data_IF_321192495355
#
_entry.id   IF_321192495355
#
_cell.length_a   1.000
_cell.length_b   1.000
_cell.length_c   1.000
_cell.angle_alpha   90.00
_cell.angle_beta   90.00
_cell.angle_gamma   90.00
#
_symmetry.space_group_name_H-M   'P 1'
#
loop_
_entity.id
_entity.type
_entity.pdbx_description
1 polymer ?
#
# COMPACT_ATOMS: atom_id res chain seq x y z
N UNK A 1 17.74 48.74 22.70
CA UNK A 1 17.45 48.06 24.08
C UNK A 1 17.33 46.79 23.64
N UNK A 2 18.23 45.95 23.81
CA UNK A 2 18.08 44.80 24.31
C UNK A 2 17.13 43.94 25.62
N UNK A 3 16.59 43.35 25.93
CA UNK A 3 16.34 42.16 26.56
C UNK A 3 15.39 40.98 26.11
N UNK A 4 15.73 39.98 25.28
CA UNK A 4 15.31 38.52 25.97
C UNK A 4 13.96 37.90 26.28
N UNK A 5 13.50 37.12 25.81
CA UNK A 5 13.76 35.50 25.39
C UNK A 5 12.77 34.85 27.00
N UNK A 6 12.34 33.79 26.19
CA UNK A 6 11.32 32.61 26.31
C UNK A 6 11.42 31.55 25.43
N UNK A 7 12.68 30.67 25.41
CA UNK A 7 12.49 29.44 24.96
C UNK A 7 11.20 28.36 25.74
N UNK A 8 10.79 27.79 25.17
CA UNK A 8 9.69 27.09 25.43
C UNK A 8 9.66 25.91 25.05
N UNK A 9 10.90 24.92 25.40
CA UNK A 9 10.96 23.44 25.75
C UNK A 9 10.12 22.35 24.89
N UNK A 10 10.59 21.75 24.56
CA UNK A 10 10.49 20.13 23.55
C UNK A 10 9.46 19.59 25.09
N UNK A 11 8.08 19.38 25.02
CA UNK A 11 7.57 18.19 24.76
C UNK A 11 6.29 18.15 24.94
N UNK A 12 4.82 17.57 24.35
CA UNK A 12 3.97 16.96 24.17
C UNK A 12 2.44 16.81 23.60
N UNK A 13 3.45 15.85 22.52
CA UNK A 13 2.57 15.91 21.22
C UNK A 13 1.25 14.70 21.65
N UNK A 14 0.28 15.34 22.33
CA UNK A 14 -1.08 15.07 22.33
C UNK A 14 -1.91 16.18 21.86
N UNK A 15 -2.05 15.72 20.74
CA UNK A 15 -3.48 16.47 20.57
C UNK A 15 -3.55 18.02 20.71
N UNK A 16 -2.96 18.79 19.55
CA UNK A 16 -3.48 20.02 19.93
C UNK A 16 -4.69 20.10 19.26
N UNK A 17 -5.73 20.93 19.87
CA UNK A 17 -7.64 21.14 19.09
C UNK A 17 -7.48 22.01 17.58
N UNK A 18 -7.45 21.53 16.54
CA UNK A 18 -7.46 21.82 15.23
C UNK A 18 -8.58 22.62 15.08
N UNK A 19 -8.80 23.98 14.62
CA UNK A 19 -9.92 24.75 14.78
C UNK A 19 -10.13 24.80 13.08
N UNK A 20 -11.74 23.83 12.84
CA UNK A 20 -12.21 23.19 11.53
C UNK A 20 -12.91 24.20 10.63
N UNK A 21 -12.52 25.53 11.39
CA UNK A 21 -13.30 26.79 10.57
C UNK A 21 -12.22 27.18 9.52
N UNK A 22 -10.83 27.26 10.43
CA UNK A 22 -9.37 28.26 9.57
C UNK A 22 -9.17 27.00 9.12
N UNK A 23 -9.16 25.88 9.03
CA UNK A 23 -8.21 24.52 8.73
C UNK A 23 -9.02 24.45 7.09
N UNK A 24 -7.90 24.48 5.80
CA UNK A 24 -8.31 23.78 4.53
C UNK A 24 -8.65 22.46 4.96
N UNK A 25 -9.97 22.26 4.01
CA UNK A 25 -10.80 20.93 4.53
C UNK A 25 -10.31 20.11 3.05
N UNK A 26 -9.74 18.82 3.36
CA UNK A 26 -9.30 18.23 2.33
C UNK A 26 -10.07 16.94 2.20
N UNK A 27 -11.26 17.07 1.47
CA UNK A 27 -12.41 16.08 0.97
C UNK A 27 -12.03 15.03 -0.30
N UNK A 28 -11.88 13.89 0.15
CA UNK A 28 -11.91 12.87 -0.74
C UNK A 28 -13.13 11.88 -0.75
N UNK A 29 -14.16 12.14 -1.74
CA UNK A 29 -15.14 11.18 -2.29
C UNK A 29 -14.43 9.76 -2.70
N UNK A 30 -14.74 8.57 -2.59
CA UNK A 30 -14.53 6.67 -2.79
C UNK A 30 -16.01 6.44 -2.69
N UNK A 31 -15.93 5.46 -3.86
CA UNK A 31 -16.71 4.23 -3.98
C UNK A 31 -15.98 3.33 -3.65
N UNK A 32 -16.73 2.12 -2.90
CA UNK A 32 -15.87 0.85 -2.65
C UNK A 32 -15.74 0.26 -3.80
N UNK A 33 -15.08 -0.76 -4.14
CA UNK A 33 -15.07 -1.90 -5.64
C UNK A 33 -15.80 -3.07 -4.35
N UNK A 34 -17.21 -3.67 -5.22
CA UNK A 34 -17.94 -4.31 -4.57
C UNK A 34 -18.62 -5.26 -5.78
N UNK A 35 -18.99 -6.56 -5.09
CA UNK A 35 -19.71 -7.90 -5.69
C UNK A 35 -18.75 -8.42 -6.35
N UNK A 36 -18.61 -9.16 -8.21
CA UNK A 36 -18.03 -9.91 -8.39
C UNK A 36 -16.86 -9.26 -9.33
N UNK A 37 -16.69 -7.71 -9.17
CA UNK A 37 -15.69 -6.89 -9.45
C UNK A 37 -14.52 -6.43 -8.14
N UNK A 38 -14.89 -6.81 -6.82
CA UNK A 38 -14.19 -7.05 -5.54
C UNK A 38 -13.28 -8.40 -5.51
N UNK A 39 -13.66 -9.61 -6.68
CA UNK A 39 -13.10 -10.88 -6.18
C UNK A 39 -11.67 -10.59 -7.14
N UNK A 40 -10.64 -11.44 -6.07
CA UNK A 40 -9.17 -10.82 -6.67
C UNK A 40 -8.78 -11.67 -7.82
N UNK A 41 -8.50 -10.59 -9.03
CA UNK A 41 -8.27 -11.21 -9.94
C UNK A 41 -6.73 -12.06 -9.99
N UNK A 42 -6.87 -13.32 -10.36
CA UNK A 42 -5.55 -13.96 -10.59
C UNK A 42 -4.73 -14.09 -11.62
N UNK A 43 -3.16 -13.56 -11.55
CA UNK A 43 -2.82 -13.14 -12.84
C UNK A 43 -1.99 -14.91 -13.14
N UNK A 44 -1.42 -15.11 -13.91
CA UNK A 44 -1.46 -16.87 -14.21
C UNK A 44 -0.49 -16.60 -15.46
N UNK A 45 0.55 -17.11 -14.77
CA UNK A 45 1.82 -17.33 -16.16
C UNK A 45 1.98 -18.39 -16.72
N UNK A 46 2.07 -18.95 -18.11
CA UNK A 46 2.21 -19.95 -18.88
C UNK A 46 3.65 -20.19 -18.70
N UNK A 47 4.39 -21.54 -18.55
CA UNK A 47 5.27 -21.66 -17.97
C UNK A 47 5.46 -23.09 -18.57
N UNK A 48 6.01 -23.50 -19.65
CA UNK A 48 5.91 -24.34 -20.61
C UNK A 48 4.41 -25.63 -20.97
N UNK A 49 4.36 -25.96 -19.56
CA UNK A 49 3.21 -26.98 -19.73
C UNK A 49 2.29 -26.68 -18.42
N UNK A 50 2.62 -26.09 -17.81
CA UNK A 50 1.98 -25.46 -16.27
C UNK A 50 1.79 -24.62 -16.13
N UNK A 51 0.36 -23.82 -15.69
CA UNK A 51 0.02 -22.80 -15.25
C UNK A 51 0.36 -22.10 -14.17
N UNK A 52 0.82 -21.39 -13.73
CA UNK A 52 1.37 -20.90 -12.32
C UNK A 52 0.50 -19.48 -11.98
N UNK A 53 0.27 -19.62 -10.70
CA UNK A 53 -0.76 -18.39 -10.08
C UNK A 53 0.66 -17.40 -9.61
N UNK A 54 1.29 -16.96 -10.27
CA UNK A 54 2.02 -15.91 -9.86
C UNK A 54 2.02 -14.34 -9.18
N UNK A 55 0.42 -14.13 -8.95
CA UNK A 55 0.01 -12.85 -7.93
C UNK A 55 -1.33 -12.81 -8.17
N UNK A 56 -1.71 -12.23 -7.55
CA UNK A 56 -3.33 -11.66 -6.91
C UNK A 56 -3.42 -9.86 -7.30
N UNK A 57 -4.32 -9.72 -7.94
CA UNK A 57 -4.60 -8.34 -7.87
C UNK A 57 -5.86 -7.90 -7.28
N UNK A 58 -5.63 -6.78 -6.80
CA UNK A 58 -7.42 -6.35 -5.95
C UNK A 58 -7.33 -4.78 -7.05
N UNK A 59 -8.50 -4.26 -7.04
CA UNK A 59 -8.75 -3.41 -7.70
C UNK A 59 -9.29 -2.38 -6.22
N UNK A 60 -8.66 -0.81 -6.57
CA UNK A 60 -9.14 -0.29 -5.16
C UNK A 60 -9.79 1.31 -5.62
N UNK A 61 -10.35 1.48 -5.07
CA UNK A 61 -10.49 1.32 -3.01
C UNK A 61 -11.61 0.33 -3.16
N UNK A 62 -11.10 -1.79 -2.36
CA UNK A 62 -11.39 -2.85 -2.28
C UNK A 62 -12.17 -2.23 -0.94
N UNK A 63 -13.39 -3.49 -1.15
CA UNK A 63 -14.57 -3.95 0.27
C UNK A 63 -13.77 -4.45 1.08
N UNK A 64 -12.75 -5.00 0.42
CA UNK A 64 -12.14 -6.22 1.58
C UNK A 64 -10.94 -5.72 2.15
N UNK A 65 -10.36 -4.46 2.12
CA UNK A 65 -9.41 -3.78 2.59
C UNK A 65 -10.38 -2.80 3.56
N UNK A 66 -11.59 -2.42 3.49
CA UNK A 66 -12.32 -1.40 4.60
C UNK A 66 -12.49 -1.64 6.16
N UNK A 67 -11.53 -0.97 6.60
CA UNK A 67 -11.32 -0.60 8.23
C UNK A 67 -10.41 -1.38 8.60
N UNK A 68 -9.32 -2.01 7.54
CA UNK A 68 -7.79 -2.79 7.78
C UNK A 68 -7.07 -1.48 8.20
N UNK A 69 -6.93 -0.23 7.96
CA UNK A 69 -6.08 0.75 8.55
C UNK A 69 -6.34 1.45 9.80
N UNK A 70 -8.08 0.98 10.37
CA UNK A 70 -8.04 1.35 11.79
C UNK A 70 -7.76 0.33 12.94
N UNK A 71 -8.10 -1.22 11.86
CA UNK A 71 -7.55 -2.21 13.17
C UNK A 71 -5.66 -2.24 13.17
N UNK A 72 -5.10 -1.41 12.33
CA UNK A 72 -3.58 -1.82 12.53
C UNK A 72 -3.18 -0.83 13.90
N UNK A 73 -2.78 -1.16 14.51
CA UNK A 73 -2.20 -0.56 15.63
C UNK A 73 -0.84 -0.58 15.63
N UNK A 74 0.03 0.44 16.33
CA UNK A 74 1.52 0.40 15.79
C UNK A 74 1.61 1.06 17.37
N UNK A 75 2.20 0.71 18.37
CA UNK A 75 3.07 1.35 19.66
C UNK A 75 3.83 3.00 19.10
N UNK A 76 4.35 2.35 17.70
CA UNK A 76 5.40 3.73 17.78
C UNK A 76 4.77 3.99 16.49
N UNK A 77 5.03 5.40 16.07
CA UNK A 77 4.43 6.26 14.97
C UNK A 77 5.45 5.56 13.83
N UNK A 78 4.62 5.00 12.79
CA UNK A 78 5.22 4.58 11.16
C UNK A 78 6.06 5.86 10.98
N UNK A 79 7.26 6.18 10.87
CA UNK A 79 7.56 7.43 10.12
C UNK A 79 7.02 7.92 8.67
N UNK A 80 6.51 8.67 9.16
CA UNK A 80 5.59 9.43 7.65
C UNK A 80 6.62 9.67 6.70
N UNK A 81 7.78 9.37 6.98
CA UNK A 81 8.64 9.86 5.58
C UNK A 81 9.39 8.79 5.07
N UNK A 82 9.00 7.84 5.67
CA UNK A 82 9.41 6.03 5.56
C UNK A 82 8.55 6.15 3.60
N UNK A 83 8.02 7.03 3.37
CA UNK A 83 7.91 7.25 1.90
C UNK A 83 9.24 7.53 1.24
N UNK A 84 10.06 6.97 0.74
CA UNK A 84 11.67 7.70 0.29
C UNK A 84 12.02 7.30 -1.58
N UNK A 85 12.09 8.43 -1.88
CA UNK A 85 13.16 9.11 -2.84
C UNK A 85 12.68 7.74 -4.36
N UNK A 86 12.23 6.70 -4.27
CA UNK A 86 12.60 5.88 -4.97
C UNK A 86 11.22 5.06 -5.59
N UNK A 87 9.63 5.22 -4.64
CA UNK A 87 8.68 4.73 -4.76
C UNK A 87 9.26 3.18 -4.50
N UNK A 88 9.53 2.98 -3.91
CA UNK A 88 10.10 1.58 -2.94
C UNK A 88 10.43 1.82 -1.36
N UNK A 89 9.44 0.75 -0.74
CA UNK A 89 9.21 0.88 0.81
C UNK A 89 9.72 -0.72 1.22
N UNK A 90 10.71 -1.22 2.17
CA UNK A 90 10.94 -2.06 2.85
C UNK A 90 10.77 -2.14 3.88
N UNK A 91 10.00 -3.01 4.08
CA UNK A 91 9.37 -3.07 5.78
C UNK A 91 9.64 -4.84 6.27
N UNK A 92 10.36 -4.89 7.62
CA UNK A 92 10.98 -5.56 7.76
C UNK A 92 10.53 -6.04 9.49
N UNK A 93 10.38 -7.10 10.58
CA UNK A 93 9.99 -7.78 11.92
C UNK A 93 9.66 -8.74 11.57
N UNK A 94 9.29 -9.12 13.16
CA UNK A 94 9.05 -10.90 13.66
C UNK A 94 7.55 -10.79 12.50
N UNK A 95 7.71 -12.60 11.95
CA UNK A 95 5.86 -13.03 11.38
C UNK A 95 4.81 -12.57 12.41
N UNK A 96 4.00 -12.27 11.60
CA UNK A 96 2.48 -11.99 12.29
C UNK A 96 2.34 -10.34 13.10
N UNK A 97 3.47 -9.61 12.68
CA UNK A 97 3.60 -8.36 13.04
C UNK A 97 2.63 -7.21 12.16
N UNK A 98 1.68 -7.69 10.97
CA UNK A 98 1.00 -7.51 10.40
C UNK A 98 1.47 -6.33 9.08
N UNK A 99 2.74 -6.97 9.08
CA UNK A 99 3.31 -6.08 7.55
C UNK A 99 2.68 -6.33 6.55
N UNK A 100 2.19 -7.55 6.23
CA UNK A 100 1.34 -7.16 4.93
C UNK A 100 0.40 -6.66 5.07
N UNK A 101 -0.61 -6.65 5.93
CA UNK A 101 -1.78 -5.78 6.14
C UNK A 101 -1.34 -4.75 6.55
N UNK A 102 -0.33 -4.05 6.84
CA UNK A 102 0.24 -2.40 6.64
C UNK A 102 0.15 -2.35 5.24
N UNK A 103 0.86 -2.73 4.13
CA UNK A 103 0.36 -2.39 2.89
C UNK A 103 -0.74 -2.34 2.17
N UNK A 104 -1.45 -3.82 2.54
CA UNK A 104 -2.99 -3.34 2.12
C UNK A 104 -3.33 -2.01 2.46
N UNK A 105 -3.43 -1.90 3.58
CA UNK A 105 -4.25 -0.52 4.37
C UNK A 105 -3.40 0.95 3.68
N UNK A 106 -2.00 0.73 3.43
CA UNK A 106 -1.83 1.74 2.68
C UNK A 106 -1.81 1.89 1.47
N UNK A 107 -2.24 0.74 0.87
CA UNK A 107 -2.32 1.15 -0.93
C UNK A 107 -3.86 1.95 -0.83
N UNK A 108 -5.05 1.11 -0.03
CA UNK A 108 -6.38 1.21 0.31
C UNK A 108 -6.25 3.01 0.16
N UNK A 109 -5.59 3.53 1.62
CA UNK A 109 -5.38 5.09 2.32
C UNK A 109 -5.22 5.99 0.77
N UNK A 110 -3.79 5.19 -0.39
CA UNK A 110 -2.89 6.13 -1.23
C UNK A 110 -4.22 5.70 -2.26
N UNK A 111 -5.37 5.39 -2.84
CA UNK A 111 -6.04 5.22 -3.47
C UNK A 111 -7.18 6.15 -3.40
N UNK A 112 -7.67 6.10 -2.24
CA UNK A 112 -8.61 7.51 -1.74
C UNK A 112 -7.94 8.58 -1.48
N UNK A 113 -6.39 9.03 -1.55
CA UNK A 113 -6.18 10.10 -1.00
C UNK A 113 -5.88 10.50 -2.86
N UNK A 114 -4.95 10.05 -3.47
CA UNK A 114 -4.96 10.11 -4.74
C UNK A 114 -5.43 9.98 -5.75
N UNK A 115 -7.06 10.16 -5.24
CA UNK A 115 -8.33 9.64 -6.29
C UNK A 115 -8.59 10.63 -7.42
N UNK A 116 -8.51 12.21 -6.74
CA UNK A 116 -8.08 12.94 -7.45
C UNK A 116 -7.48 13.52 -8.48
N UNK A 117 -6.00 12.73 -8.65
CA UNK A 117 -4.89 12.61 -9.51
C UNK A 117 -4.98 11.03 -10.74
N UNK A 118 -5.42 10.14 -9.93
CA UNK A 118 -5.30 8.56 -10.50
C UNK A 118 -7.05 8.23 -10.90
N UNK A 119 -7.79 8.13 -11.93
CA UNK A 119 -8.93 7.57 -11.93
C UNK A 119 -9.25 6.03 -11.20
N UNK A 120 -7.77 5.28 -12.07
CA UNK A 120 -7.83 4.12 -11.34
C UNK A 120 -6.83 3.73 -10.37
N UNK A 121 -6.78 2.81 -9.85
CA UNK A 121 -5.60 2.44 -8.33
C UNK A 121 -6.24 0.30 -8.50
N UNK A 122 -4.87 0.02 -8.36
CA UNK A 122 -4.60 -1.51 -7.84
C UNK A 122 -3.73 -1.99 -7.47
N UNK A 123 -3.91 -3.04 -6.83
CA UNK A 123 -2.79 -3.53 -6.00
C UNK A 123 -2.72 -4.91 -6.18
N UNK A 124 -1.67 -5.05 -6.42
CA UNK A 124 -0.84 -6.58 -7.12
C UNK A 124 -0.27 -6.87 -6.00
N UNK A 125 -0.49 -8.19 -5.08
CA UNK A 125 0.23 -9.17 -4.70
C UNK A 125 0.68 -10.02 -5.19
N UNK A 126 2.43 -10.32 -5.14
CA UNK A 126 3.00 -11.26 -5.66
C UNK A 126 2.85 -12.54 -4.91
N UNK A 127 2.77 -13.86 -5.05
CA UNK A 127 3.21 -15.29 -4.43
C UNK A 127 4.31 -15.43 -4.72
N UNK A 128 5.37 -15.44 -4.26
CA UNK A 128 6.94 -15.52 -4.29
C UNK A 128 7.08 -16.90 -3.64
N UNK A 129 5.75 -17.84 -3.12
CA UNK A 129 6.12 -19.22 -2.88
C UNK A 129 5.51 -20.06 -4.40
N UNK A 130 4.92 -19.50 -4.91
CA UNK A 130 4.78 -20.38 -6.17
C UNK A 130 5.95 -19.92 -7.41
N UNK A 131 6.24 -18.91 -7.42
CA UNK A 131 7.40 -18.42 -8.04
C UNK A 131 8.46 -18.95 -7.80
N UNK A 132 9.03 -19.14 -6.72
CA UNK A 132 10.24 -19.79 -7.01
C UNK A 132 10.90 -21.16 -6.44
N UNK A 133 9.24 -22.13 -5.94
CA UNK A 133 9.46 -23.13 -5.41
C UNK A 133 9.77 -24.17 -5.95
N UNK A 134 10.03 -24.50 -7.59
CA UNK A 134 9.95 -25.13 -8.29
C UNK A 134 10.55 -25.08 -9.77
N UNK A 135 11.45 -23.96 -9.94
CA UNK A 135 12.53 -24.24 -10.71
C UNK A 135 13.75 -23.36 -11.04
N UNK A 136 14.53 -23.52 -10.01
CA UNK A 136 15.71 -22.68 -9.72
C UNK A 136 16.38 -22.18 -11.03
N UNK A 137 16.38 -22.52 -12.14
CA UNK A 137 16.74 -21.80 -13.11
C UNK A 137 15.71 -21.65 -14.04
N UNK A 138 14.52 -22.01 -14.31
CA UNK A 138 13.16 -20.84 -14.68
C UNK A 138 12.36 -19.56 -13.99
N UNK A 139 12.97 -19.20 -12.49
CA UNK A 139 12.28 -18.45 -11.84
C UNK A 139 13.17 -16.70 -12.11
N UNK A 140 14.20 -16.94 -12.91
CA UNK A 140 14.50 -15.64 -13.44
C UNK A 140 13.71 -14.90 -14.57
N UNK A 141 13.01 -16.23 -15.32
CA UNK A 141 12.45 -15.96 -16.26
C UNK A 141 10.93 -15.87 -16.03
N UNK A 142 10.48 -16.15 -15.03
CA UNK A 142 8.79 -16.09 -14.52
C UNK A 142 8.80 -14.66 -14.04
N UNK A 143 10.24 -14.40 -12.75
CA UNK A 143 9.83 -13.00 -12.39
C UNK A 143 10.02 -11.72 -13.40
N UNK A 144 10.55 -11.80 -14.66
CA UNK A 144 10.95 -11.50 -15.57
C UNK A 144 9.61 -11.07 -16.49
N UNK A 145 8.89 -12.39 -16.99
CA UNK A 145 7.34 -12.49 -17.49
C UNK A 145 6.52 -11.44 -16.70
N UNK A 146 6.33 -12.21 -15.41
CA UNK A 146 5.42 -11.38 -14.30
C UNK A 146 5.30 -9.39 -14.38
N UNK A 147 7.09 -8.98 -14.17
CA UNK A 147 7.03 -7.96 -14.66
C UNK A 147 6.38 -6.86 -15.54
N UNK A 148 6.95 -7.61 -16.68
CA UNK A 148 6.20 -7.37 -18.14
C UNK A 148 4.80 -7.28 -18.06
N UNK A 149 4.04 -8.39 -17.55
CA UNK A 149 2.50 -8.22 -17.44
C UNK A 149 1.86 -6.83 -16.64
N UNK A 150 2.89 -6.56 -15.92
CA UNK A 150 2.81 -5.99 -14.85
C UNK A 150 2.82 -4.48 -15.47
N UNK A 151 3.80 -3.92 -16.08
CA UNK A 151 4.19 -2.91 -17.01
C UNK A 151 2.90 -2.70 -18.17
N UNK A 152 2.89 -4.05 -18.90
CA UNK A 152 1.83 -3.91 -19.71
C UNK A 152 0.58 -3.40 -19.25
N UNK A 153 -0.20 -3.52 -18.16
CA UNK A 153 -0.95 -2.98 -17.31
C UNK A 153 -1.16 -1.61 -16.56
N UNK A 154 0.26 -1.09 -16.70
CA UNK A 154 0.57 0.51 -16.20
C UNK A 154 0.37 1.03 -17.33
N UNK A 155 0.71 0.84 -18.99
CA UNK A 155 1.11 1.60 -20.00
C UNK A 155 -0.30 1.46 -20.35
#
# INVERSE_FOLDING_TARGET
>A
MITEGSDCSVGSDFGSAVDLQSAPLALHIYRLVTGDEADPTHETIEVSNEVIKGGTRWLLPSAEFEGLWESLVYDTSVNPHVISWNRVIFLHGPPGTGKTSLCRALAQKLAIRLSHRFSSAALIEINTVNLMSKWFSESARLVSQMFNSIFEYLE
#
